data_IF_128979956558
#
_entry.id   IF_128979956558
#
_cell.length_a   1.000
_cell.length_b   1.000
_cell.length_c   1.000
_cell.angle_alpha   90.00
_cell.angle_beta   90.00
_cell.angle_gamma   90.00
#
_symmetry.space_group_name_H-M   'P 1'
#
loop_
_entity.id
_entity.type
_entity.pdbx_description
1 polymer ?
#
# COMPACT_ATOMS: atom_id res chain seq x y z
N UNK A 1 -45.31 -21.38 -2.23
CA UNK A 1 -43.71 -20.78 -2.57
C UNK A 1 -43.24 -20.75 -1.12
N UNK A 2 -42.31 -21.60 -0.98
CA UNK A 2 -41.49 -21.23 0.31
C UNK A 2 -40.73 -19.87 -0.04
N UNK A 3 -40.75 -19.12 1.22
CA UNK A 3 -39.73 -18.06 0.84
C UNK A 3 -38.57 -18.41 1.68
N UNK A 4 -37.83 -18.61 1.27
CA UNK A 4 -36.52 -18.60 1.75
C UNK A 4 -36.01 -17.90 2.26
N UNK A 5 -36.03 -17.14 3.38
CA UNK A 5 -35.34 -16.07 4.16
C UNK A 5 -33.24 -15.97 4.07
N UNK A 6 -33.17 -15.53 2.72
CA UNK A 6 -31.69 -15.71 3.10
C UNK A 6 -30.85 -15.05 3.82
N UNK A 7 -30.73 -15.88 4.88
CA UNK A 7 -29.87 -15.94 6.35
C UNK A 7 -28.78 -15.09 5.87
N UNK A 8 -28.20 -14.08 6.38
CA UNK A 8 -27.42 -13.23 6.50
C UNK A 8 -26.09 -13.68 7.38
N UNK A 9 -25.67 -14.85 7.35
CA UNK A 9 -24.90 -15.68 8.18
C UNK A 9 -23.46 -14.67 8.28
N UNK A 10 -22.77 -13.97 7.14
CA UNK A 10 -21.91 -12.72 7.53
C UNK A 10 -21.99 -11.80 8.02
N UNK A 11 -23.07 -11.28 7.80
CA UNK A 11 -23.75 -10.38 8.87
C UNK A 11 -23.70 -10.42 10.55
N UNK A 12 -24.78 -11.83 11.01
CA UNK A 12 -24.35 -12.12 11.85
C UNK A 12 -23.38 -13.18 12.54
N UNK A 13 -22.50 -13.12 11.80
CA UNK A 13 -21.27 -13.59 12.32
C UNK A 13 -20.21 -12.42 12.31
N UNK A 14 -20.45 -11.50 11.76
CA UNK A 14 -19.88 -9.91 12.01
C UNK A 14 -20.34 -9.60 13.45
N UNK A 15 -21.87 -9.52 13.80
CA UNK A 15 -22.18 -9.20 14.72
C UNK A 15 -22.26 -9.81 16.04
N UNK A 16 -22.00 -11.19 15.66
CA UNK A 16 -21.53 -12.15 16.88
C UNK A 16 -20.43 -11.74 17.33
N UNK A 17 -19.09 -11.86 16.07
CA UNK A 17 -17.99 -11.96 17.16
C UNK A 17 -17.43 -10.40 17.64
N UNK A 18 -18.06 -9.48 16.83
CA UNK A 18 -17.87 -8.06 17.31
C UNK A 18 -18.77 -7.67 18.71
N UNK A 19 -20.08 -8.83 19.20
CA UNK A 19 -20.62 -7.91 20.23
C UNK A 19 -19.98 -9.31 21.14
N UNK A 20 -19.58 -10.25 20.79
CA UNK A 20 -18.27 -10.68 21.84
C UNK A 20 -17.56 -10.17 21.72
N UNK A 21 -16.77 -9.48 21.25
CA UNK A 21 -15.22 -8.99 21.52
C UNK A 21 -15.79 -7.40 22.48
N UNK A 22 -17.08 -6.90 22.58
CA UNK A 22 -17.18 -5.46 23.05
C UNK A 22 -17.87 -6.08 24.54
N UNK A 23 -18.55 -7.35 24.57
CA UNK A 23 -19.31 -7.71 26.08
C UNK A 23 -18.48 -8.68 26.39
N UNK A 24 -17.24 -8.97 25.91
CA UNK A 24 -16.46 -10.20 26.54
C UNK A 24 -15.43 -9.24 26.96
N UNK A 25 -14.69 -8.37 26.36
CA UNK A 25 -13.26 -7.45 26.39
C UNK A 25 -13.51 -6.26 26.52
N UNK A 26 -15.00 -5.53 27.13
CA UNK A 26 -14.91 -4.41 27.26
C UNK A 26 -14.87 -3.47 26.12
N UNK A 27 -14.99 -3.87 25.19
CA UNK A 27 -14.88 -2.62 24.12
C UNK A 27 -16.06 -2.04 23.33
N UNK A 28 -16.85 -1.55 24.92
CA UNK A 28 -17.79 -0.71 24.33
C UNK A 28 -17.64 0.29 23.20
N UNK A 29 -16.61 0.94 23.60
CA UNK A 29 -15.84 2.22 22.89
C UNK A 29 -15.61 1.92 21.56
N UNK A 30 -15.83 0.98 21.01
CA UNK A 30 -15.91 0.74 19.70
C UNK A 30 -17.16 1.21 18.87
N UNK A 31 -17.97 0.92 20.15
CA UNK A 31 -19.65 0.95 19.33
C UNK A 31 -20.27 2.75 19.67
N UNK A 32 -19.31 3.29 20.85
CA UNK A 32 -19.45 4.75 21.18
C UNK A 32 -18.09 5.60 20.75
N UNK A 33 -18.96 6.36 19.81
CA UNK A 33 -17.92 7.55 19.36
C UNK A 33 -17.22 8.52 20.13
N UNK A 34 -17.70 8.49 21.52
CA UNK A 34 -16.73 9.70 22.44
C UNK A 34 -15.65 9.08 23.25
N UNK A 35 -15.40 7.89 23.22
CA UNK A 35 -14.06 7.24 23.33
C UNK A 35 -12.77 6.59 21.90
N UNK A 36 -12.72 7.85 20.95
CA UNK A 36 -11.76 7.42 20.11
C UNK A 36 -10.28 7.24 20.69
N UNK A 37 -9.72 6.42 20.67
CA UNK A 37 -8.45 5.36 20.78
C UNK A 37 -7.80 4.60 21.63
N UNK A 38 -8.51 3.94 22.53
CA UNK A 38 -8.88 3.02 24.03
C UNK A 38 -7.67 3.24 24.49
N UNK A 39 -7.14 2.55 26.14
CA UNK A 39 -5.69 2.73 26.99
C UNK A 39 -4.63 2.42 26.14
N UNK A 40 -4.71 2.04 24.76
CA UNK A 40 -3.31 1.31 24.69
C UNK A 40 -3.28 1.88 22.79
N UNK A 41 -2.37 2.26 22.42
CA UNK A 41 -1.60 2.52 21.37
C UNK A 41 -1.66 0.99 19.99
N UNK A 42 -2.65 1.13 18.99
CA UNK A 42 -2.39 0.40 17.71
C UNK A 42 -1.95 1.19 16.94
N UNK A 43 -1.42 0.43 15.60
CA UNK A 43 -1.32 0.60 14.29
C UNK A 43 -2.37 1.66 13.43
N UNK A 44 -3.84 1.14 14.00
CA UNK A 44 -4.80 1.45 13.21
C UNK A 44 -5.22 3.32 13.86
N UNK A 45 -4.97 3.71 14.98
CA UNK A 45 -5.25 4.50 15.92
C UNK A 45 -4.21 5.28 16.03
N UNK A 46 -2.90 5.31 15.86
CA UNK A 46 -2.00 5.77 15.35
C UNK A 46 -1.77 6.60 14.49
N UNK A 47 -2.15 5.04 12.92
CA UNK A 47 -2.28 6.06 11.84
C UNK A 47 -3.19 7.21 11.54
N UNK A 48 -4.92 7.61 12.65
CA UNK A 48 -5.56 8.23 12.34
C UNK A 48 -5.05 9.92 13.24
N UNK A 49 -3.83 9.50 13.62
CA UNK A 49 -3.29 10.40 14.62
C UNK A 49 -3.67 10.54 16.35
N UNK A 50 -4.71 9.29 16.25
CA UNK A 50 -4.68 8.98 17.31
C UNK A 50 -4.41 8.52 18.40
N UNK A 51 -3.54 8.74 19.72
CA UNK A 51 -2.70 7.89 20.59
C UNK A 51 -2.92 7.82 21.81
N UNK A 52 -3.02 6.90 22.73
CA UNK A 52 -3.09 6.71 23.88
C UNK A 52 -1.83 7.11 25.07
N UNK A 53 -0.73 7.22 24.36
CA UNK A 53 0.28 7.52 25.11
C UNK A 53 1.07 8.54 24.25
N UNK A 54 1.84 9.70 25.39
CA UNK A 54 2.42 11.10 24.99
C UNK A 54 4.06 10.25 24.65
N UNK A 55 3.98 9.28 24.97
CA UNK A 55 5.60 8.65 24.21
C UNK A 55 5.06 7.95 22.67
N UNK A 56 4.11 7.93 22.92
CA UNK A 56 4.37 7.60 20.80
C UNK A 56 3.82 8.38 20.72
N UNK A 57 3.31 9.61 20.50
CA UNK A 57 2.74 10.84 19.92
C UNK A 57 4.38 11.50 19.49
N UNK A 58 5.16 11.75 20.52
CA UNK A 58 6.21 12.03 20.63
C UNK A 58 7.23 12.04 19.86
N UNK A 59 7.41 10.35 20.13
CA UNK A 59 8.18 9.64 18.99
C UNK A 59 7.64 9.54 17.56
N UNK A 60 6.54 9.75 17.15
CA UNK A 60 5.95 10.21 15.92
C UNK A 60 6.58 11.40 15.50
N UNK A 61 5.74 12.49 16.29
CA UNK A 61 6.42 13.94 15.99
C UNK A 61 7.96 14.25 15.80
N UNK A 62 8.80 13.20 16.76
CA UNK A 62 10.24 13.46 16.87
C UNK A 62 10.84 12.71 15.73
N UNK A 63 9.94 11.99 14.31
CA UNK A 63 10.51 10.88 13.91
C UNK A 63 11.91 11.55 12.71
N UNK A 64 11.77 12.84 12.81
CA UNK A 64 13.09 13.70 11.68
C UNK A 64 11.95 13.61 10.23
N UNK A 65 12.90 14.47 9.05
CA UNK A 65 12.67 14.26 8.14
C UNK A 65 13.07 13.86 7.43
N UNK A 66 11.96 13.80 6.38
CA UNK A 66 12.81 12.69 4.92
C UNK A 66 13.44 13.06 3.79
N UNK A 67 14.52 12.12 4.14
CA UNK A 67 15.85 11.91 3.42
C UNK A 67 15.75 11.10 1.89
N UNK A 68 15.34 11.38 1.34
CA UNK A 68 15.57 10.71 0.03
C UNK A 68 16.96 10.38 -0.25
N UNK A 69 17.79 10.74 0.40
CA UNK A 69 19.17 9.90 0.02
C UNK A 69 19.54 8.73 1.00
N UNK A 70 19.04 8.64 1.62
CA UNK A 70 19.26 7.54 2.62
C UNK A 70 18.22 6.67 2.35
N UNK A 71 17.20 6.52 1.39
CA UNK A 71 16.39 5.62 1.15
C UNK A 71 17.12 5.12 -0.49
N UNK A 72 17.92 5.91 -1.03
CA UNK A 72 18.07 5.17 -2.18
C UNK A 72 19.71 5.33 -2.44
N UNK A 73 20.29 5.27 -1.20
CA UNK A 73 21.71 4.69 -0.82
C UNK A 73 21.78 2.99 -0.52
N UNK A 74 20.57 2.86 -0.08
CA UNK A 74 20.64 1.28 0.66
C UNK A 74 21.35 0.44 -0.73
N UNK A 75 21.87 -0.45 0.11
CA UNK A 75 22.53 -1.79 -0.54
C UNK A 75 21.38 -2.57 -1.50
N UNK A 76 19.88 -3.06 -1.34
CA UNK A 76 19.38 -3.93 -1.46
C UNK A 76 18.48 -2.94 -2.73
N UNK A 77 18.85 -1.55 -3.05
CA UNK A 77 18.34 -0.76 -4.07
C UNK A 77 18.92 -1.13 -5.03
N UNK A 78 20.44 -0.90 -4.29
CA UNK A 78 21.39 -0.77 -5.73
C UNK A 78 21.26 -1.84 -6.35
N UNK A 79 21.79 -2.72 -5.48
CA UNK A 79 21.97 -4.38 -6.05
C UNK A 79 20.54 -5.08 -6.88
N UNK A 80 19.23 -4.39 -6.70
CA UNK A 80 18.01 -4.80 -7.30
C UNK A 80 18.07 -3.91 -8.67
N UNK A 81 18.45 -3.11 -8.36
CA UNK A 81 18.47 -1.91 -9.87
C UNK A 81 19.63 -2.54 -10.62
N UNK A 82 20.81 -2.96 -10.51
CA UNK A 82 22.44 -3.90 -11.26
C UNK A 82 20.82 -5.00 -11.71
N UNK A 83 20.15 -6.08 -10.80
CA UNK A 83 19.78 -7.19 -11.39
C UNK A 83 18.81 -6.98 -12.82
N UNK A 84 17.61 -5.55 -12.32
CA UNK A 84 16.97 -5.49 -13.30
C UNK A 84 17.09 -4.63 -14.34
N UNK A 85 18.70 -3.86 -14.28
CA UNK A 85 19.30 -3.82 -15.54
C UNK A 85 19.64 -4.68 -16.73
N UNK A 86 20.25 -5.70 -15.69
CA UNK A 86 20.83 -6.97 -16.24
C UNK A 86 19.41 -7.19 -17.47
N UNK A 87 18.49 -8.02 -16.49
CA UNK A 87 16.97 -8.29 -17.21
C UNK A 87 16.65 -7.76 -18.35
N UNK A 88 16.59 -6.01 -18.24
CA UNK A 88 16.39 -4.84 -19.18
C UNK A 88 17.38 -5.38 -20.58
N UNK A 89 18.56 -5.30 -20.50
CA UNK A 89 19.82 -5.76 -21.27
C UNK A 89 19.29 -7.13 -22.42
N UNK A 90 18.97 -7.90 -21.59
CA UNK A 90 18.63 -9.29 -22.18
C UNK A 90 17.36 -9.41 -22.74
N UNK A 91 16.46 -8.19 -22.72
CA UNK A 91 14.74 -8.25 -23.29
C UNK A 91 13.77 -8.89 -22.34
N UNK A 92 14.15 -9.16 -20.75
CA UNK A 92 13.28 -10.08 -20.07
C UNK A 92 13.03 -9.18 -19.05
N UNK A 93 12.92 -8.25 -18.61
CA UNK A 93 12.43 -7.28 -17.77
C UNK A 93 10.91 -6.96 -17.91
N UNK A 94 10.13 -7.76 -17.12
CA UNK A 94 8.67 -7.50 -16.84
C UNK A 94 8.39 -5.69 -16.32
N UNK A 95 7.29 -5.25 -17.15
CA UNK A 95 6.90 -4.13 -16.14
C UNK A 95 5.24 -4.06 -15.60
N UNK A 96 5.33 -4.78 -14.80
CA UNK A 96 3.96 -5.22 -14.19
C UNK A 96 2.87 -4.03 -13.96
N UNK A 97 3.04 -2.59 -14.02
CA UNK A 97 2.35 -1.76 -14.20
C UNK A 97 1.24 -1.41 -15.69
N UNK A 98 2.11 -2.16 -16.89
CA UNK A 98 1.92 -1.94 -18.05
C UNK A 98 1.73 -3.58 -17.96
N UNK A 99 1.82 -4.35 -17.31
CA UNK A 99 1.41 -6.36 -17.90
C UNK A 99 2.35 -6.69 -19.86
N UNK A 100 3.94 -6.10 -19.62
CA UNK A 100 4.46 -5.72 -20.25
C UNK A 100 6.05 -6.40 -20.72
N UNK A 101 6.71 -6.68 -21.64
CA UNK A 101 8.39 -6.77 -21.60
C UNK A 101 8.49 -5.49 -21.36
N UNK A 102 9.34 -4.81 -21.24
CA UNK A 102 9.84 -3.08 -21.47
C UNK A 102 10.45 -3.57 -22.59
N UNK A 103 10.36 -2.41 -23.62
CA UNK A 103 11.30 -2.22 -24.93
C UNK A 103 12.51 -1.71 -24.87
N UNK A 104 13.39 -2.39 -26.00
CA UNK A 104 14.82 -1.82 -25.86
C UNK A 104 14.28 -0.06 -26.30
N UNK A 105 15.56 0.79 -25.69
CA UNK A 105 14.96 1.97 -25.75
C UNK A 105 14.39 2.95 -24.82
N UNK A 106 13.05 2.36 -23.96
CA UNK A 106 12.63 2.67 -23.10
C UNK A 106 13.72 3.02 -21.70
N UNK A 107 13.54 3.75 -21.11
CA UNK A 107 14.26 4.47 -20.06
C UNK A 107 13.46 3.86 -18.69
N UNK A 108 14.37 2.64 -18.29
CA UNK A 108 14.08 2.07 -16.93
C UNK A 108 14.52 2.44 -15.82
N UNK A 109 12.79 2.87 -14.90
CA UNK A 109 13.28 3.22 -13.64
C UNK A 109 13.09 2.26 -12.71
N UNK A 110 13.77 2.47 -11.35
CA UNK A 110 13.10 1.19 -10.25
C UNK A 110 12.15 2.03 -8.99
N UNK A 111 10.79 1.60 -9.38
CA UNK A 111 9.65 2.43 -8.45
C UNK A 111 9.77 2.06 -6.83
N UNK A 112 9.75 2.22 -5.73
CA UNK A 112 8.96 2.08 -4.68
C UNK A 112 7.38 2.22 -4.34
N UNK A 113 6.90 0.75 -4.90
CA UNK A 113 5.65 0.78 -5.05
C UNK A 113 4.87 1.72 -4.00
N UNK A 114 4.96 1.66 -2.87
CA UNK A 114 4.55 2.31 -1.56
C UNK A 114 5.79 2.82 -1.43
N UNK A 115 5.84 4.10 -1.51
CA UNK A 115 6.58 5.64 -1.78
C UNK A 115 7.64 5.40 -0.55
N UNK A 116 8.92 5.50 -0.37
CA UNK A 116 9.26 5.62 0.54
C UNK A 116 9.22 6.82 1.41
N UNK A 117 8.84 8.02 0.97
CA UNK A 117 8.25 9.14 2.14
C UNK A 117 7.01 8.57 3.11
N UNK A 118 6.27 8.00 1.65
CA UNK A 118 4.82 7.25 2.90
C UNK A 118 5.07 6.41 3.50
N UNK A 119 6.20 5.49 3.48
CA UNK A 119 6.81 4.67 4.68
C UNK A 119 7.21 5.61 6.13
N UNK A 120 8.19 6.40 5.50
CA UNK A 120 8.74 7.37 6.44
C UNK A 120 7.81 8.13 7.70
N UNK A 121 6.74 8.36 6.49
CA UNK A 121 5.80 8.97 7.42
C UNK A 121 4.33 7.92 8.45
N UNK A 122 4.83 6.69 7.94
CA UNK A 122 4.10 5.81 8.49
C UNK A 122 3.69 6.12 9.72
N UNK A 123 3.01 6.30 10.67
CA UNK A 123 2.63 6.91 12.37
C UNK A 123 2.67 4.99 12.70
N UNK A 124 2.32 4.25 12.07
CA UNK A 124 2.26 2.25 12.61
C UNK A 124 3.85 1.67 12.39
N UNK A 125 4.75 2.60 11.48
CA UNK A 125 5.72 2.25 11.13
C UNK A 125 6.31 2.79 12.72
N UNK A 126 6.54 4.38 12.67
CA UNK A 126 7.08 4.88 14.09
C UNK A 126 6.63 4.01 15.51
N UNK A 127 5.60 3.87 15.35
CA UNK A 127 5.03 2.90 16.47
C UNK A 127 5.64 1.73 16.93
N UNK A 128 5.77 0.92 15.74
CA UNK A 128 6.58 0.12 15.69
C UNK A 128 7.89 -0.41 15.89
N UNK A 129 8.31 0.76 15.95
CA UNK A 129 10.01 1.16 15.78
C UNK A 129 10.76 0.68 14.93
N UNK A 130 10.60 0.74 13.56
CA UNK A 130 11.08 -0.07 12.25
C UNK A 130 11.84 1.22 11.66
N UNK A 131 12.87 0.36 11.59
CA UNK A 131 13.62 1.50 10.07
C UNK A 131 12.63 2.13 8.91
N UNK A 132 12.62 2.90 8.54
CA UNK A 132 11.74 3.31 7.01
C UNK A 132 12.56 2.35 5.89
N UNK A 133 13.89 2.90 6.12
CA UNK A 133 14.56 2.22 4.73
C UNK A 133 14.66 1.11 4.50
N UNK A 134 15.01 -0.11 5.61
CA UNK A 134 15.12 -1.39 5.70
C UNK A 134 13.61 -1.61 4.97
N UNK A 135 12.28 -1.39 5.46
CA UNK A 135 11.62 -1.40 4.93
C UNK A 135 10.69 -0.80 3.62
N UNK A 136 11.59 0.22 3.27
CA UNK A 136 11.15 0.90 1.84
C UNK A 136 11.75 -0.26 0.99
N UNK A 137 13.17 -0.54 1.55
CA UNK A 137 13.71 -1.09 0.11
C UNK A 137 14.15 -2.86 0.34
N UNK A 138 12.64 -3.63 0.69
CA UNK A 138 12.11 -4.75 0.95
C UNK A 138 12.21 -5.08 -0.83
N UNK A 139 12.25 -6.44 -1.17
CA UNK A 139 12.10 -6.66 -2.49
C UNK A 139 10.41 -6.51 -3.24
N UNK A 140 9.70 -6.79 -2.23
CA UNK A 140 7.93 -6.98 -1.66
C UNK A 140 7.64 -5.44 -2.40
N UNK A 141 8.71 -4.35 -1.98
CA UNK A 141 8.08 -2.78 -2.16
C UNK A 141 8.63 -2.18 -3.75
N UNK A 142 9.85 -3.51 -4.68
CA UNK A 142 10.01 -2.76 -5.65
C UNK A 142 9.20 -3.25 -7.23
N UNK A 143 8.97 -2.27 -8.02
CA UNK A 143 8.70 -2.33 -9.06
C UNK A 143 9.50 -1.24 -10.16
N UNK A 144 10.52 -2.20 -11.33
CA UNK A 144 10.74 -1.40 -12.47
C UNK A 144 9.59 -1.27 -13.39
N UNK A 145 9.75 -0.28 -14.06
CA UNK A 145 8.56 0.21 -14.83
C UNK A 145 9.68 1.69 -15.82
N UNK A 146 8.95 2.17 -16.80
CA UNK A 146 8.95 3.06 -17.67
C UNK A 146 8.85 4.13 -16.99
N UNK A 147 10.05 5.16 -17.27
CA UNK A 147 10.55 6.66 -16.13
C UNK A 147 9.48 7.10 -16.34
N UNK A 148 8.58 7.26 -17.39
CA UNK A 148 7.75 8.29 -17.29
C UNK A 148 6.54 7.80 -16.13
N UNK A 149 6.21 7.08 -16.23
CA UNK A 149 5.06 6.45 -14.86
C UNK A 149 5.55 6.46 -13.69
N UNK A 150 6.80 6.27 -13.57
CA UNK A 150 7.47 6.50 -12.32
C UNK A 150 6.96 8.18 -11.76
N UNK A 151 8.14 8.89 -13.19
CA UNK A 151 8.10 10.56 -12.23
C UNK A 151 6.80 10.96 -12.62
N UNK A 152 5.27 10.28 -12.99
CA UNK A 152 4.40 10.79 -12.87
C UNK A 152 3.91 10.07 -11.75
N UNK A 153 4.16 9.27 -11.23
CA UNK A 153 3.24 8.61 -10.11
C UNK A 153 4.00 9.69 -9.00
N UNK A 154 5.58 9.80 -8.27
CA UNK A 154 6.02 10.56 -7.71
C UNK A 154 5.91 9.86 -6.33
N UNK A 155 5.58 10.07 -4.62
CA UNK A 155 5.18 9.98 -3.55
C UNK A 155 3.52 9.80 -3.08
N UNK A 156 2.89 9.74 -5.03
CA UNK A 156 1.36 9.41 -4.75
C UNK A 156 1.21 7.86 -4.68
N UNK A 157 0.45 7.66 -3.27
CA UNK A 157 -0.50 6.35 -3.57
C UNK A 157 -0.64 5.74 -4.64
N UNK A 158 -1.12 4.71 -5.28
CA UNK A 158 -2.05 4.15 -6.29
C UNK A 158 -2.75 4.23 -6.60
N UNK A 159 -3.88 4.42 -5.33
CA UNK A 159 -5.29 4.93 -5.62
C UNK A 159 -5.25 6.63 -6.15
N UNK A 160 -4.39 7.08 -5.58
CA UNK A 160 -4.55 8.85 -5.72
C UNK A 160 -3.48 8.70 -7.31
N UNK A 161 -2.82 8.61 -7.68
CA UNK A 161 -1.94 8.08 -9.02
C UNK A 161 -3.21 7.77 -9.60
N UNK A 162 -4.16 6.82 -9.77
CA UNK A 162 -4.37 6.29 -10.88
C UNK A 162 -6.11 7.17 -11.63
N UNK A 163 -6.66 7.69 -10.12
CA UNK A 163 -7.43 8.66 -10.11
C UNK A 163 -7.85 9.77 -10.39
N UNK A 164 -6.47 10.60 -9.65
CA UNK A 164 -6.50 12.47 -9.64
C UNK A 164 -5.03 12.54 -10.68
N UNK A 165 -3.80 11.88 -10.59
CA UNK A 165 -2.41 11.94 -11.35
C UNK A 165 -2.84 11.92 -12.74
N UNK A 166 -2.39 10.88 -13.08
CA UNK A 166 -2.35 10.00 -14.12
C UNK A 166 -3.68 10.48 -15.14
N UNK A 167 -4.91 11.11 -14.91
CA UNK A 167 -5.52 11.81 -16.02
C UNK A 167 -4.88 13.12 -16.29
N UNK A 168 -4.86 13.59 -15.29
CA UNK A 168 -3.80 14.83 -15.57
C UNK A 168 -2.64 15.16 -16.43
N UNK A 169 -2.18 13.54 -16.34
CA UNK A 169 -0.94 13.77 -16.59
C UNK A 169 -0.97 13.41 -18.34
N UNK A 170 -1.95 12.70 -18.81
CA UNK A 170 -2.48 12.02 -20.19
C UNK A 170 -2.82 13.54 -20.40
N UNK A 171 -3.99 14.14 -19.84
CA UNK A 171 -4.47 15.54 -20.52
C UNK A 171 -2.85 16.33 -20.94
N UNK A 172 -2.28 16.36 -20.53
CA UNK A 172 -0.92 17.50 -20.28
C UNK A 172 -0.29 16.62 -21.57
N UNK A 173 0.26 15.41 -21.78
CA UNK A 173 0.74 14.95 -23.15
C UNK A 173 -0.24 15.58 -24.09
N UNK A 174 -1.09 14.99 -23.88
CA UNK A 174 -2.05 15.36 -25.07
C UNK A 174 -2.05 16.74 -25.75
N UNK A 175 -2.03 17.71 -24.64
CA UNK A 175 -2.16 19.38 -24.97
C UNK A 175 -0.36 19.87 -25.66
N UNK A 176 0.46 18.90 -25.04
CA UNK A 176 1.72 19.30 -25.72
C UNK A 176 2.17 18.52 -26.97
N UNK A 177 1.11 17.46 -27.14
CA UNK A 177 1.48 17.06 -28.65
C UNK A 177 0.59 17.89 -29.67
N UNK A 178 -0.68 18.50 -29.00
CA UNK A 178 -1.48 19.21 -30.05
C UNK A 178 -0.63 20.25 -30.64
N UNK A 179 0.25 20.86 -29.18
CA UNK A 179 1.05 22.21 -29.55
C UNK A 179 2.30 21.81 -30.67
N UNK A 180 2.75 20.99 -30.31
CA UNK A 180 3.61 20.45 -30.76
C UNK A 180 3.52 20.11 -33.00
N UNK A 181 2.06 19.54 -33.03
CA UNK A 181 1.84 19.31 -34.20
C UNK A 181 1.29 20.76 -35.03
N UNK A 182 1.11 21.53 -34.23
CA UNK A 182 0.40 22.60 -34.67
C UNK A 182 1.63 23.87 -35.13
N UNK A 183 2.82 23.44 -33.85
CA UNK A 183 4.48 24.01 -34.66
C UNK A 183 4.59 23.89 -35.96
N UNK A 184 4.64 22.22 -36.03
CA UNK A 184 5.27 21.45 -37.44
C UNK A 184 4.25 22.19 -38.44
N UNK A 185 2.89 22.21 -38.19
CA UNK A 185 1.89 22.69 -39.33
C UNK A 185 2.25 24.04 -40.05
N UNK A 186 2.70 25.04 -38.85
CA UNK A 186 2.94 26.15 -39.36
C UNK A 186 3.95 26.67 -40.02
N UNK A 187 4.97 25.52 -39.94
CA UNK A 187 6.60 25.66 -40.78
C UNK A 187 6.40 25.14 -42.19
N UNK A 188 7.25 25.84 -43.16
CA UNK A 188 7.25 25.87 -44.46
C UNK A 188 7.64 24.54 -44.59
N UNK A 189 7.27 23.87 -46.39
CA UNK A 189 7.16 22.15 -46.30
C UNK A 189 8.54 22.16 -46.63
N UNK A 190 9.67 22.95 -46.98
CA UNK A 190 11.26 22.99 -47.07
C UNK A 190 11.81 23.15 -45.74
N UNK A 191 11.21 23.57 -44.99
CA UNK A 191 11.94 23.62 -43.33
C UNK A 191 12.77 22.73 -43.22
N UNK A 192 13.85 22.70 -42.59
CA UNK A 192 14.69 22.14 -42.38
C UNK A 192 15.54 22.79 -41.30
N UNK A 193 16.19 22.22 -40.86
CA UNK A 193 17.78 22.47 -39.53
C UNK A 193 17.18 21.48 -37.97
N UNK A 194 18.24 21.93 -37.25
CA UNK A 194 17.80 20.92 -36.05
C UNK A 194 17.11 20.98 -34.96
N UNK A 195 16.42 22.65 -35.25
CA UNK A 195 15.14 23.29 -34.55
C UNK A 195 13.87 21.87 -34.54
N UNK A 196 13.86 22.02 -36.60
CA UNK A 196 12.76 20.68 -36.76
C UNK A 196 12.75 19.51 -36.36
N UNK A 197 14.06 19.25 -36.55
CA UNK A 197 14.21 17.48 -36.10
C UNK A 197 14.21 17.61 -34.62
N UNK A 198 14.77 18.27 -33.61
CA UNK A 198 14.80 18.39 -32.62
C UNK A 198 12.82 18.61 -32.24
N UNK A 199 11.81 19.13 -32.93
CA UNK A 199 10.59 19.09 -32.36
C UNK A 199 9.62 18.09 -32.69
N UNK A 200 10.30 17.73 -34.14
CA UNK A 200 9.81 15.71 -34.91
C UNK A 200 10.46 15.22 -33.16
N UNK A 201 11.10 14.77 -33.22
CA UNK A 201 12.41 14.03 -31.70
C UNK A 201 10.89 14.01 -30.63
N UNK A 202 10.71 15.54 -30.20
CA UNK A 202 9.92 15.82 -29.02
C UNK A 202 8.71 15.18 -29.31
N UNK A 203 7.87 15.30 -30.57
CA UNK A 203 6.73 15.51 -30.90
C UNK A 203 6.70 13.25 -30.62
N UNK A 204 7.72 12.74 -31.34
CA UNK A 204 7.91 11.36 -31.06
C UNK A 204 7.81 11.08 -29.60
N UNK A 205 8.73 11.57 -28.86
CA UNK A 205 8.67 11.16 -27.43
C UNK A 205 7.87 11.18 -26.52
N UNK A 206 7.12 12.15 -27.25
CA UNK A 206 5.70 12.59 -26.14
C UNK A 206 4.43 11.89 -26.36
N UNK A 207 4.20 11.53 -28.12
CA UNK A 207 3.40 10.30 -27.89
C UNK A 207 3.55 8.95 -27.46
N UNK A 208 4.93 8.11 -27.49
CA UNK A 208 5.56 7.27 -27.03
C UNK A 208 5.06 7.45 -25.37
N UNK A 209 5.62 8.47 -25.01
CA UNK A 209 5.22 8.63 -23.47
C UNK A 209 3.84 8.86 -23.05
N UNK A 210 2.64 9.61 -23.76
CA UNK A 210 1.15 9.43 -24.02
C UNK A 210 0.95 8.03 -24.37
N UNK A 211 1.50 7.09 -24.72
CA UNK A 211 1.15 5.51 -25.09
C UNK A 211 1.50 4.43 -23.74
N UNK A 212 2.42 5.18 -23.42
CA UNK A 212 3.31 4.28 -21.92
C UNK A 212 2.42 4.65 -21.11
N UNK A 213 1.31 5.77 -20.90
CA UNK A 213 0.56 6.23 -19.71
C UNK A 213 -0.75 5.91 -19.84
N UNK A 214 -1.70 5.41 -21.31
CA UNK A 214 -2.40 4.78 -21.66
C UNK A 214 -3.10 3.55 -21.34
N UNK A 215 -1.23 3.23 -21.77
CA UNK A 215 -1.64 1.77 -21.58
C UNK A 215 -1.04 0.94 -19.67
N UNK A 216 -1.09 1.95 -18.98
CA UNK A 216 -0.87 1.46 -17.69
C UNK A 216 -1.76 0.43 -17.45
N UNK A 217 -1.86 -0.62 -17.03
CA UNK A 217 -2.79 -2.14 -16.45
C UNK A 217 -2.97 -1.97 -15.13
N UNK A 218 -4.19 -1.04 -15.06
CA UNK A 218 -4.41 -0.40 -13.69
C UNK A 218 -4.75 -1.40 -12.53
N UNK A 219 -5.43 -2.54 -13.01
CA UNK A 219 -5.63 -3.50 -12.26
C UNK A 219 -4.51 -4.29 -12.04
N UNK A 220 -3.66 -4.52 -12.53
CA UNK A 220 -2.24 -5.13 -12.14
C UNK A 220 -1.33 -4.12 -11.04
N UNK A 221 -1.41 -2.98 -11.64
CA UNK A 221 -0.43 -1.38 -10.85
C UNK A 221 -1.52 -2.18 -9.40
N UNK A 222 -2.54 -2.22 -9.00
CA UNK A 222 -3.52 -1.91 -7.69
C UNK A 222 -3.28 -3.64 -6.72
N UNK A 223 -3.42 -4.53 -7.98
CA UNK A 223 -3.11 -5.72 -7.23
C UNK A 223 -1.35 -5.82 -7.11
N UNK A 224 -0.60 -5.60 -7.61
CA UNK A 224 1.40 -5.08 -7.17
C UNK A 224 1.12 -4.02 -5.81
N UNK A 225 0.27 -3.28 -5.76
CA UNK A 225 1.02 -2.12 -4.94
C UNK A 225 -0.28 -2.79 -3.43
N UNK A 226 -1.29 -3.83 -3.65
CA UNK A 226 -2.07 -4.43 -2.68
C UNK A 226 -0.83 -5.55 -2.12
N UNK A 227 -0.41 -6.48 -2.54
CA UNK A 227 1.06 -6.71 -2.49
C UNK A 227 1.86 -6.50 -1.26
N UNK A 228 2.01 -5.72 -1.91
CA UNK A 228 3.47 -4.48 -1.44
C UNK A 228 2.79 -4.02 0.28
N UNK A 229 1.75 -3.52 0.31
CA UNK A 229 0.93 -3.41 1.34
C UNK A 229 0.90 -4.13 2.41
N UNK A 230 0.53 -5.55 1.90
CA UNK A 230 -0.46 -6.73 2.63
C UNK A 230 0.77 -7.11 3.74
N UNK A 231 2.26 -7.37 2.62
CA UNK A 231 4.07 -7.61 3.31
C UNK A 231 4.39 -6.50 4.57
N UNK A 232 3.81 -5.48 3.54
CA UNK A 232 4.46 -4.22 4.48
C UNK A 232 3.67 -4.29 6.06
N UNK A 233 2.30 -4.22 5.89
CA UNK A 233 1.69 -4.34 7.12
C UNK A 233 1.77 -5.06 8.31
N UNK A 234 2.03 -6.74 7.31
CA UNK A 234 2.02 -7.63 7.98
C UNK A 234 3.25 -7.88 8.87
N UNK A 235 4.49 -7.29 8.20
CA UNK A 235 5.81 -6.81 8.98
C UNK A 235 5.70 -6.39 10.24
N UNK A 236 5.23 -4.61 10.17
CA UNK A 236 4.67 -3.98 10.97
C UNK A 236 4.00 -4.16 12.20
N UNK A 237 3.04 -5.14 11.67
CA UNK A 237 1.87 -5.51 12.80
C UNK A 237 2.11 -6.67 13.63
N UNK A 238 2.91 -7.40 13.15
CA UNK A 238 3.87 -8.84 13.97
C UNK A 238 5.01 -7.62 14.98
N UNK A 239 5.35 -6.76 13.86
CA UNK A 239 7.24 -6.59 15.05
C UNK A 239 5.96 -5.64 16.28
N UNK A 240 5.20 -5.05 15.99
CA UNK A 240 4.22 -4.05 16.95
C UNK A 240 3.71 -4.94 18.03
N UNK A 241 2.90 -5.57 17.80
CA UNK A 241 1.82 -6.48 18.54
C UNK A 241 2.31 -7.60 19.39
N UNK A 242 3.75 -8.02 18.59
CA UNK A 242 4.51 -9.19 19.44
C UNK A 242 5.56 -8.73 20.77
N UNK A 243 5.38 -7.23 20.35
CA UNK A 243 6.57 -6.51 21.17
C UNK A 243 6.20 -6.91 22.59
N UNK A 244 7.83 -6.63 23.31
CA UNK A 244 7.67 -6.23 24.77
C UNK A 244 6.80 -4.63 24.95
N UNK A 245 6.87 -3.85 23.50
CA UNK A 245 6.42 -2.55 24.24
C UNK A 245 5.17 -2.56 24.16
N UNK A 246 4.42 -3.36 23.65
CA UNK A 246 3.05 -3.29 23.21
C UNK A 246 2.43 -4.16 24.86
N UNK A 247 3.00 -4.91 25.27
CA UNK A 247 2.33 -6.13 26.13
C UNK A 247 2.61 -4.62 27.48
N UNK A 248 3.69 -4.08 27.94
CA UNK A 248 3.97 -3.37 29.12
C UNK A 248 2.53 -1.93 28.90
N UNK A 249 2.83 -1.44 27.92
CA UNK A 249 1.48 -0.47 27.20
C UNK A 249 0.09 -0.88 27.80
N UNK A 250 0.32 -2.54 27.25
CA UNK A 250 -0.87 -3.07 28.02
C UNK A 250 -1.18 -3.45 28.95
N UNK A 251 -0.23 -4.20 30.06
CA UNK A 251 -0.23 -4.06 31.58
C UNK A 251 -0.33 -2.88 32.10
N UNK A 252 0.09 -1.74 31.66
CA UNK A 252 0.25 -0.24 32.34
C UNK A 252 -0.97 -0.20 32.30
N UNK A 253 -1.80 0.10 31.48
CA UNK A 253 -3.47 0.55 31.21
C UNK A 253 -3.86 -0.64 31.53
N UNK A 254 -3.80 -1.70 32.00
CA UNK A 254 -4.54 -2.51 33.00
C UNK A 254 -4.73 -2.11 34.21
N UNK A 255 -3.28 -2.01 34.60
CA UNK A 255 -2.92 -1.37 36.32
C UNK A 255 -3.43 -0.30 36.28
N UNK A 256 -3.64 0.82 35.67
CA UNK A 256 -4.10 2.13 35.95
C UNK A 256 -5.87 2.21 35.85
N UNK A 257 -6.40 1.32 35.02
CA UNK A 257 -8.02 1.11 34.86
C UNK A 257 -8.27 0.47 35.97
N UNK A 258 -7.57 -0.40 37.17
CA UNK A 258 -8.31 -1.49 37.59
C UNK A 258 -8.20 -2.77 37.28
N UNK A 259 -7.61 -3.78 37.98
CA UNK A 259 -6.84 -5.12 37.36
C UNK A 259 -8.15 -6.21 36.68
N UNK A 260 -9.74 -5.56 36.23
CA UNK A 260 -10.27 -6.39 35.67
C UNK A 260 -10.73 -5.76 34.00
N UNK A 261 -10.61 -4.54 33.99
CA UNK A 261 -11.44 -4.02 32.84
C UNK A 261 -9.62 -3.73 31.23
N UNK A 262 -8.50 -3.17 31.60
CA UNK A 262 -7.70 -2.91 30.68
C UNK A 262 -6.99 -4.03 30.21
N UNK A 263 -6.78 -4.83 30.99
CA UNK A 263 -6.22 -6.78 30.51
C UNK A 263 -7.04 -6.97 29.34
N UNK A 264 -8.52 -7.09 29.55
CA UNK A 264 -9.33 -7.43 28.75
C UNK A 264 -9.58 -7.24 27.80
N UNK A 265 -9.69 -5.26 27.82
CA UNK A 265 -9.82 -4.07 26.39
C UNK A 265 -8.63 -4.50 25.93
N UNK A 266 -7.33 -4.71 26.15
CA UNK A 266 -6.23 -4.69 25.22
C UNK A 266 -6.19 -6.22 24.26
N UNK A 267 -6.47 -7.34 25.27
CA UNK A 267 -6.63 -8.37 24.38
C UNK A 267 -7.55 -8.72 23.45
N UNK A 268 -8.92 -7.56 23.65
CA UNK A 268 -9.85 -7.74 22.77
C UNK A 268 -9.39 -6.68 22.14
N UNK A 269 -8.37 -5.55 21.74
CA UNK A 269 -7.87 -4.78 20.52
C UNK A 269 -7.17 -5.65 20.09
N UNK A 270 -5.86 -6.43 20.05
CA UNK A 270 -5.47 -7.18 19.50
C UNK A 270 -6.09 -8.67 18.71
N UNK A 271 -7.59 -9.37 19.07
CA UNK A 271 -8.51 -10.09 18.53
C UNK A 271 -9.61 -9.35 17.68
N UNK A 272 -9.57 -7.99 18.17
CA UNK A 272 -10.79 -7.23 17.20
C UNK A 272 -9.82 -6.78 15.92
N UNK A 273 -8.60 -6.49 15.99
CA UNK A 273 -7.67 -6.41 14.64
C UNK A 273 -7.27 -7.37 13.97
N UNK A 274 -7.49 -8.89 14.04
CA UNK A 274 -7.60 -10.05 13.68
C UNK A 274 -8.48 -10.04 13.16
N UNK A 275 -10.00 -10.22 13.80
CA UNK A 275 -10.96 -10.17 13.38
C UNK A 275 -11.85 -8.76 12.20
N UNK A 276 -10.77 -7.30 12.43
CA UNK A 276 -11.02 -6.78 11.32
C UNK A 276 -10.34 -6.87 9.93
N UNK A 277 -9.42 -7.51 10.08
CA UNK A 277 -8.20 -7.95 9.06
C UNK A 277 -8.78 -9.29 8.14
N UNK A 278 -9.68 -10.08 9.19
CA UNK A 278 -10.34 -11.72 8.65
C UNK A 278 -11.60 -11.41 8.46
N UNK A 279 -12.25 -10.39 8.87
CA UNK A 279 -13.43 -9.86 8.21
C UNK A 279 -13.21 -9.68 6.68
N UNK A 280 -12.47 -8.63 6.30
CA UNK A 280 -11.93 -8.50 4.86
C UNK A 280 -11.76 -9.63 3.75
N UNK A 281 -10.92 -10.52 4.69
CA UNK A 281 -10.74 -11.50 3.80
C UNK A 281 -11.73 -12.86 3.69
N UNK A 282 -12.92 -12.62 4.49
CA UNK A 282 -13.85 -13.48 4.58
C UNK A 282 -14.29 -14.06 3.38
N UNK A 283 -15.10 -12.69 2.71
CA UNK A 283 -15.65 -12.67 1.40
C UNK A 283 -15.09 -13.26 0.58
N UNK A 284 -13.99 -13.63 0.14
CA UNK A 284 -12.77 -14.34 -0.98
C UNK A 284 -12.43 -15.51 -0.14
N UNK A 285 -12.59 -15.75 0.68
CA UNK A 285 -12.06 -17.71 1.57
C UNK A 285 -13.33 -18.30 0.72
N UNK A 286 -14.57 -17.57 1.52
CA UNK A 286 -16.17 -18.15 0.97
C UNK A 286 -16.39 -18.18 0.08
N UNK A 287 -16.23 -17.44 -1.19
CA UNK A 287 -16.16 -17.62 -2.46
C UNK A 287 -15.39 -18.97 -2.79
N UNK A 288 -14.14 -19.04 -2.24
CA UNK A 288 -13.30 -20.20 -2.63
C UNK A 288 -14.07 -21.44 -1.95
N UNK A 289 -14.71 -21.65 -0.63
CA UNK A 289 -15.03 -22.74 -0.20
C UNK A 289 -16.48 -23.15 -0.93
N UNK A 290 -17.28 -22.31 -1.15
CA UNK A 290 -18.42 -22.62 -2.09
C UNK A 290 -18.66 -23.48 -3.30
N UNK A 291 -17.15 -23.96 -3.62
CA UNK A 291 -17.55 -24.51 -4.86
C UNK A 291 -17.30 -25.77 -4.59
N UNK A 292 -16.33 -26.46 -3.19
CA UNK A 292 -16.49 -27.37 -2.27
C UNK A 292 -15.46 -27.09 -1.39
N UNK A 293 -16.78 -27.47 0.17
CA UNK A 293 -16.06 -27.19 1.40
C UNK A 293 -15.17 -28.16 1.40
N UNK A 294 -14.38 -28.19 2.33
CA UNK A 294 -13.58 -29.05 2.93
C UNK A 294 -12.83 -28.04 4.30
N UNK A 295 -12.45 -28.85 5.54
CA UNK A 295 -11.60 -28.24 6.76
C UNK A 295 -10.19 -27.49 5.96
N UNK A 296 -9.74 -28.64 5.65
CA UNK A 296 -8.65 -28.06 4.69
C UNK A 296 -8.39 -27.21 3.96
N UNK A 297 -9.04 -27.24 2.82
CA UNK A 297 -9.04 -26.27 2.33
C UNK A 297 -9.51 -24.84 2.72
N UNK A 298 -10.23 -24.75 4.32
CA UNK A 298 -10.76 -23.49 4.59
C UNK A 298 -9.65 -23.24 5.55
N UNK A 299 -9.38 -23.83 6.21
CA UNK A 299 -8.27 -23.90 7.42
C UNK A 299 -6.62 -23.37 6.45
N UNK A 300 -6.73 -24.13 5.47
CA UNK A 300 -5.23 -23.97 4.32
C UNK A 300 -5.49 -22.38 3.95
N UNK A 301 -6.83 -21.85 3.66
CA UNK A 301 -6.80 -20.66 2.80
C UNK A 301 -6.62 -19.90 4.33
N UNK A 302 -7.61 -20.07 5.85
CA UNK A 302 -7.31 -19.10 6.79
C UNK A 302 -5.99 -19.31 7.29
N UNK A 303 -4.79 -20.22 7.69
CA UNK A 303 -3.76 -20.11 7.79
C UNK A 303 -2.88 -19.40 7.01
N UNK A 304 -3.23 -19.50 5.12
CA UNK A 304 -2.04 -18.73 4.58
C UNK A 304 -2.46 -17.43 4.26
N UNK A 305 -3.98 -17.17 4.69
CA UNK A 305 -4.33 -15.57 4.74
C UNK A 305 -3.82 -14.83 6.00
N UNK A 306 -3.63 -15.68 7.48
CA UNK A 306 -3.28 -14.90 8.47
C UNK A 306 -2.01 -15.12 8.59
N UNK A 307 -1.02 -16.03 7.95
CA UNK A 307 0.27 -15.65 7.70
C UNK A 307 0.77 -14.87 6.33
N UNK A 308 0.00 -14.19 6.07
CA UNK A 308 0.04 -12.93 5.11
C UNK A 308 -0.04 -11.65 5.89
N UNK A 309 -0.22 -11.47 7.12
CA UNK A 309 -1.26 -10.37 7.87
C UNK A 309 -0.88 -10.22 9.27
N UNK A 310 -0.30 -11.64 9.72
CA UNK A 310 0.21 -11.72 10.85
C UNK A 310 1.36 -12.87 10.77
#
# INVERSE_FOLDING_TARGET
>A
MTNTQHFDWRNELNKTVTHSLVTTFGLDFLLFEDKKGGDVDTIHNARQGIWATDEARSAYENRGDYNSHAYHSHENYINKGREDKQKYQSGKLHDAYRNTTMKHGEKRHLDHIISAKEIHDDAGRVLAGLDGSELANQNSNFQSTYDKINIAKKQHSTEKFLNEVLPKSINNYEAKIKNYEQQLAKLPKDAHGQDVLDLKQNLRQAKEDLEALQNIDKEAMIETDKKARAEYNHEIGMAYYTSSKFFKNTAKAAASQGFRMGARQAIGLVLAEIWFELKEALPNLLRKCQINFSLEIFWGGTKKYLKQYF
#
